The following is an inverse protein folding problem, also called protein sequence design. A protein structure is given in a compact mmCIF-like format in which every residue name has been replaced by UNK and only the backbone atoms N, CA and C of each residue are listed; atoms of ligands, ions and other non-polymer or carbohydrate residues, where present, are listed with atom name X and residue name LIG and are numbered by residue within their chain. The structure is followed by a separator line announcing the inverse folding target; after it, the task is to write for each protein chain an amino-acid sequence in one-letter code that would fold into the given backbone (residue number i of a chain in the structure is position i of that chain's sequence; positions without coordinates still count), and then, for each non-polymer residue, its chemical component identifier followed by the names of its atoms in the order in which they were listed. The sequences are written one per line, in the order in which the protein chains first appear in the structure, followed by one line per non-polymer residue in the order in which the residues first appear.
data_IF_018903662758
#
_entry.id   IF_018903662758
#
_cell.length_a   1.000
_cell.length_b   1.000
_cell.length_c   1.000
_cell.angle_alpha   90.00
_cell.angle_beta   90.00
_cell.angle_gamma   90.00
#
_symmetry.space_group_name_H-M   'P 1'
#
loop_
_entity.id
_entity.type
_entity.pdbx_description
1 polymer ?
#
# COMPACT_ATOMS: atom_id res chain seq x y z
N UNK A 1 -16.41 -65.36 -28.12
CA UNK A 1 -16.84 -64.75 -27.07
C UNK A 1 -16.38 -62.78 -27.16
N UNK A 2 -17.13 -62.66 -27.47
CA UNK A 2 -17.76 -61.67 -26.57
C UNK A 2 -17.46 -60.85 -25.51
N UNK A 3 -17.54 -59.39 -25.69
CA UNK A 3 -18.45 -58.56 -26.58
C UNK A 3 -18.14 -56.95 -26.07
N UNK A 4 -18.51 -56.44 -27.50
CA UNK A 4 -18.25 -54.78 -27.32
C UNK A 4 -19.94 -54.28 -27.00
N UNK A 5 -18.81 -52.87 -26.59
CA UNK A 5 -19.86 -51.88 -25.89
C UNK A 5 -19.46 -50.46 -26.52
N UNK A 6 -19.57 -50.18 -27.57
CA UNK A 6 -19.73 -48.76 -28.42
C UNK A 6 -20.84 -47.83 -27.40
N UNK A 7 -20.29 -46.43 -27.21
CA UNK A 7 -21.61 -45.43 -26.98
C UNK A 7 -21.12 -44.44 -27.84
N UNK A 8 -22.96 -44.24 -28.43
CA UNK A 8 -23.01 -43.76 -29.38
C UNK A 8 -23.20 -41.87 -29.46
N UNK A 9 -22.72 -41.62 -30.24
CA UNK A 9 -23.19 -39.95 -30.51
C UNK A 9 -24.15 -40.12 -30.87
N UNK A 10 -25.40 -39.13 -30.26
CA UNK A 10 -26.46 -38.81 -31.09
C UNK A 10 -26.18 -37.76 -31.83
N UNK A 11 -26.57 -37.42 -32.94
CA UNK A 11 -26.45 -36.07 -33.35
C UNK A 11 -27.88 -36.08 -33.60
N UNK A 12 -28.77 -34.56 -32.47
CA UNK A 12 -30.15 -33.95 -32.44
C UNK A 12 -30.07 -33.07 -33.47
N UNK A 13 -31.64 -34.02 -34.80
CA UNK A 13 -32.11 -33.08 -35.57
C UNK A 13 -32.37 -31.30 -35.37
N UNK A 14 -32.13 -30.98 -36.47
CA UNK A 14 -32.50 -29.60 -37.14
C UNK A 14 -34.26 -29.65 -37.11
N UNK A 15 -34.69 -29.01 -36.34
CA UNK A 15 -36.50 -28.42 -36.54
C UNK A 15 -36.69 -27.20 -36.89
N UNK A 16 -37.12 -27.06 -38.18
CA UNK A 16 -38.06 -25.85 -38.83
C UNK A 16 -39.27 -25.71 -38.33
N UNK A 17 -38.95 -24.42 -37.98
CA UNK A 17 -40.34 -24.09 -37.90
C UNK A 17 -40.81 -22.16 -38.58
N UNK A 18 -41.60 -22.00 -38.99
CA UNK A 18 -41.53 -20.42 -39.51
C UNK A 18 -43.48 -19.77 -39.08
N UNK A 19 -43.47 -18.89 -38.86
CA UNK A 19 -43.97 -17.70 -37.98
C UNK A 19 -45.80 -17.71 -38.45
N UNK A 20 -46.36 -16.98 -37.53
CA UNK A 20 -46.24 -15.50 -37.53
C UNK A 20 -47.16 -14.68 -36.43
N UNK A 21 -46.62 -14.03 -35.45
CA UNK A 21 -47.45 -12.95 -35.07
C UNK A 21 -46.80 -12.54 -33.55
N UNK A 22 -46.60 -11.18 -33.26
CA UNK A 22 -45.51 -10.36 -32.57
C UNK A 22 -45.62 -9.70 -31.04
N UNK A 23 -45.52 -10.34 -29.84
CA UNK A 23 -45.60 -9.73 -29.05
C UNK A 23 -43.95 -9.51 -28.16
N UNK A 24 -43.44 -8.49 -28.15
CA UNK A 24 -42.07 -8.47 -27.09
C UNK A 24 -41.08 -9.09 -26.91
N UNK A 25 -39.81 -9.14 -27.70
CA UNK A 25 -38.63 -9.49 -27.67
C UNK A 25 -38.44 -8.65 -26.33
N UNK A 26 -38.60 -8.47 -25.00
CA UNK A 26 -37.69 -8.27 -24.17
C UNK A 26 -36.34 -8.49 -24.33
N UNK A 27 -35.56 -7.75 -24.25
CA UNK A 27 -34.25 -7.71 -24.92
C UNK A 27 -33.80 -8.27 -23.00
N UNK A 28 -33.25 -9.67 -23.32
CA UNK A 28 -32.59 -9.97 -22.19
C UNK A 28 -30.56 -9.59 -22.38
N UNK A 29 -30.72 -8.49 -22.20
CA UNK A 29 -29.67 -7.98 -22.29
C UNK A 29 -28.46 -8.47 -21.34
N UNK A 30 -26.91 -8.80 -21.36
CA UNK A 30 -26.67 -9.81 -20.32
C UNK A 30 -26.61 -9.27 -19.23
N UNK A 31 -27.23 -9.94 -18.45
CA UNK A 31 -27.03 -9.92 -16.71
C UNK A 31 -25.74 -10.11 -16.53
N UNK A 32 -25.96 -8.54 -15.42
CA UNK A 32 -24.67 -8.59 -14.96
C UNK A 32 -24.01 -9.15 -13.96
N UNK A 33 -23.28 -9.77 -14.13
CA UNK A 33 -22.71 -10.83 -13.05
C UNK A 33 -22.26 -10.20 -11.52
N UNK A 34 -23.28 -9.65 -10.55
CA UNK A 34 -22.82 -9.72 -9.16
C UNK A 34 -21.40 -9.71 -9.11
N UNK A 35 -20.27 -8.54 -8.73
CA UNK A 35 -19.04 -8.65 -8.69
C UNK A 35 -18.75 -9.82 -7.42
N UNK A 36 -18.18 -11.06 -7.85
CA UNK A 36 -17.72 -12.10 -6.98
C UNK A 36 -17.08 -11.20 -5.35
N UNK A 37 -17.42 -11.36 -4.19
CA UNK A 37 -16.50 -11.19 -3.03
C UNK A 37 -15.25 -11.28 -3.16
N UNK A 38 -14.54 -9.98 -2.78
CA UNK A 38 -13.28 -9.87 -2.84
C UNK A 38 -12.56 -10.85 -1.86
N UNK A 39 -11.72 -11.88 -2.63
CA UNK A 39 -11.11 -12.66 -1.23
C UNK A 39 -10.12 -12.04 -0.49
N UNK A 40 -10.63 -12.35 0.92
CA UNK A 40 -9.98 -12.34 2.14
C UNK A 40 -9.22 -13.23 3.02
N UNK A 41 -8.00 -13.12 3.89
CA UNK A 41 -7.38 -13.89 4.36
C UNK A 41 -6.95 -13.36 5.63
N UNK A 42 -6.23 -14.42 6.37
CA UNK A 42 -5.66 -13.57 7.93
C UNK A 42 -4.31 -13.54 7.73
N UNK A 43 -3.84 -11.96 7.89
CA UNK A 43 -2.22 -11.53 7.35
C UNK A 43 -1.95 -11.86 8.50
N UNK A 44 -0.78 -12.97 8.85
CA UNK A 44 0.22 -13.16 9.60
C UNK A 44 0.80 -11.98 10.32
N UNK A 45 1.65 -12.19 11.59
CA UNK A 45 2.38 -11.14 12.00
C UNK A 45 3.92 -11.41 11.67
N UNK A 46 4.01 -10.48 10.37
CA UNK A 46 5.47 -10.30 9.89
C UNK A 46 6.47 -9.73 10.51
N UNK A 47 6.50 -8.34 11.70
CA UNK A 47 7.27 -7.99 11.97
C UNK A 47 8.17 -9.06 12.71
N UNK A 48 9.46 -8.65 12.99
CA UNK A 48 10.65 -9.25 13.33
C UNK A 48 11.10 -10.50 12.50
N UNK A 49 10.56 -10.43 11.59
CA UNK A 49 10.80 -11.69 10.72
C UNK A 49 11.91 -11.19 9.55
N UNK A 50 12.72 -12.31 8.95
CA UNK A 50 13.74 -11.90 7.41
C UNK A 50 12.46 -11.74 6.32
N UNK A 51 12.96 -10.59 6.10
CA UNK A 51 12.10 -10.58 4.71
C UNK A 51 11.64 -11.30 3.94
N UNK A 52 13.14 -12.05 3.72
CA UNK A 52 12.60 -13.38 2.74
C UNK A 52 11.79 -14.55 3.36
N UNK A 53 11.48 -14.85 5.03
CA UNK A 53 10.38 -15.71 5.18
C UNK A 53 9.05 -14.70 5.55
N UNK A 54 9.25 -13.48 5.75
CA UNK A 54 7.88 -12.59 5.60
C UNK A 54 7.01 -12.40 4.44
N UNK A 55 8.08 -12.69 2.87
CA UNK A 55 7.30 -12.29 2.06
C UNK A 55 7.18 -14.17 1.19
N UNK A 56 7.45 -15.28 1.97
CA UNK A 56 7.01 -16.25 1.93
C UNK A 56 5.67 -17.09 2.93
N UNK A 57 5.76 -16.38 4.16
CA UNK A 57 4.50 -16.02 4.77
C UNK A 57 3.49 -15.75 4.29
N UNK A 58 3.53 -14.11 4.01
CA UNK A 58 2.56 -13.44 3.51
C UNK A 58 2.03 -14.25 1.93
N UNK A 59 2.67 -15.01 0.90
CA UNK A 59 1.99 -15.93 0.01
C UNK A 59 1.37 -17.10 -0.02
N UNK A 60 1.66 -17.75 1.36
CA UNK A 60 1.27 -18.90 1.92
C UNK A 60 -0.06 -18.83 2.36
N UNK A 61 -0.71 -17.26 3.02
CA UNK A 61 -1.71 -16.65 3.48
C UNK A 61 -2.79 -15.99 2.59
N UNK A 62 -2.01 -16.03 0.88
CA UNK A 62 -2.59 -15.63 0.12
C UNK A 62 -2.62 -14.00 -0.50
N UNK A 63 -1.60 -13.13 0.18
CA UNK A 63 -1.33 -11.94 0.03
C UNK A 63 -0.48 -11.83 -1.12
N UNK A 64 -0.51 -11.21 -2.05
CA UNK A 64 0.18 -11.22 -3.26
C UNK A 64 1.11 -10.01 -3.96
N UNK A 65 0.42 -8.80 -3.17
CA UNK A 65 1.00 -7.90 -3.89
C UNK A 65 1.49 -7.24 -2.32
N UNK A 66 3.30 -7.45 -2.42
CA UNK A 66 3.85 -7.01 -1.04
C UNK A 66 4.69 -6.15 -1.66
N UNK A 67 4.89 -4.90 -1.23
CA UNK A 67 5.89 -3.89 -1.54
C UNK A 67 6.62 -3.78 -0.04
N UNK A 68 7.65 -3.39 -0.56
CA UNK A 68 8.62 -3.01 0.31
C UNK A 68 9.44 -2.00 0.58
N UNK A 69 10.18 -1.27 1.70
CA UNK A 69 11.26 -0.41 2.05
C UNK A 69 12.16 -0.33 2.81
N UNK A 70 13.07 0.46 2.33
CA UNK A 70 13.61 0.30 3.90
C UNK A 70 13.67 2.18 4.78
N UNK A 71 12.59 1.43 6.19
CA UNK A 71 12.00 1.44 7.37
C UNK A 71 13.23 3.09 7.45
N UNK A 72 14.56 3.46 6.78
CA UNK A 72 15.17 5.05 7.80
C UNK A 72 15.23 5.43 6.49
N UNK A 73 14.18 5.49 5.34
CA UNK A 73 13.90 6.52 4.71
C UNK A 73 15.21 7.07 3.53
N UNK A 74 16.53 5.84 3.25
CA UNK A 74 17.48 6.02 2.78
C UNK A 74 17.29 5.63 1.52
N UNK A 75 16.45 4.59 1.73
CA UNK A 75 16.10 4.31 -0.14
C UNK A 75 17.05 3.17 -0.49
N UNK A 76 17.74 2.51 0.10
CA UNK A 76 18.45 1.67 0.09
C UNK A 76 17.64 0.35 -0.94
N UNK A 77 19.13 -0.16 -2.06
CA UNK A 77 18.40 -1.40 -2.91
C UNK A 77 18.29 -2.30 -2.21
N UNK A 78 16.72 -3.07 -1.95
CA UNK A 78 16.87 -4.78 -1.15
C UNK A 78 17.16 -5.60 -2.36
N UNK A 79 18.29 -5.32 -3.24
CA UNK A 79 18.48 -6.41 -3.84
C UNK A 79 18.72 -8.34 -3.71
N UNK A 80 18.96 -8.19 -2.43
CA UNK A 80 18.86 -9.30 -2.26
C UNK A 80 17.54 -9.89 -0.49
N UNK A 81 16.74 -10.43 -0.70
CA UNK A 81 15.78 -10.39 0.61
C UNK A 81 16.55 -10.65 1.70
N UNK A 82 17.14 -11.33 1.42
CA UNK A 82 17.65 -12.20 3.00
C UNK A 82 19.24 -11.31 3.48
N UNK A 83 19.17 -10.04 3.08
CA UNK A 83 20.19 -9.00 4.08
C UNK A 83 18.96 -8.32 4.97
N UNK A 84 17.42 -8.20 4.95
CA UNK A 84 16.75 -7.85 5.53
C UNK A 84 15.87 -8.14 6.87
N UNK A 85 15.55 -7.41 7.35
CA UNK A 85 14.45 -7.59 8.35
C UNK A 85 13.09 -7.33 8.27
N UNK A 86 12.14 -7.28 9.03
CA UNK A 86 10.88 -6.44 8.82
C UNK A 86 10.47 -5.70 10.28
N UNK A 87 10.59 -4.60 10.15
CA UNK A 87 10.41 -3.67 11.39
C UNK A 87 8.93 -3.31 11.57
N UNK A 88 8.36 -2.52 10.72
CA UNK A 88 6.65 -2.05 10.46
C UNK A 88 6.09 -3.45 9.46
N UNK A 89 4.80 -3.71 9.66
CA UNK A 89 3.79 -3.85 8.34
C UNK A 89 2.59 -3.44 8.52
N UNK A 90 1.92 -3.09 6.91
CA UNK A 90 1.16 -2.01 7.24
C UNK A 90 -0.12 -3.28 6.35
N UNK A 91 -1.28 -3.85 6.46
CA UNK A 91 -2.09 -3.35 7.00
C UNK A 91 -1.13 -4.27 8.42
N UNK A 92 -1.58 -4.25 9.41
CA UNK A 92 -1.65 -4.74 11.01
C UNK A 92 -2.38 -6.32 10.64
N UNK A 93 -1.40 -7.00 11.58
CA UNK A 93 -1.93 -8.61 11.55
C UNK A 93 -3.62 -8.67 11.43
N UNK A 94 -4.25 -9.95 11.33
CA UNK A 94 -5.49 -10.19 10.62
C UNK A 94 -6.06 -9.75 9.86
N UNK A 95 -7.07 -9.74 9.48
CA UNK A 95 -8.53 -10.34 8.20
C UNK A 95 -8.32 -8.90 7.49
N UNK A 96 -7.49 -9.30 6.14
CA UNK A 96 -7.52 -8.19 5.06
C UNK A 96 -7.80 -8.89 3.89
N UNK A 97 -8.26 -7.62 2.83
CA UNK A 97 -7.92 -8.32 1.37
C UNK A 97 -6.79 -8.84 1.07
N UNK A 98 -7.02 -10.04 0.01
CA UNK A 98 -5.61 -11.18 -0.33
C UNK A 98 -4.93 -9.96 -1.11
N UNK A 99 -5.58 -9.25 -1.80
CA UNK A 99 -5.20 -8.02 -3.21
C UNK A 99 -4.77 -6.76 -3.20
N UNK A 100 -4.96 -6.57 -1.44
CA UNK A 100 -4.67 -5.45 -0.83
C UNK A 100 -2.89 -5.13 -0.57
N UNK A 101 -2.50 -3.70 -0.91
CA UNK A 101 -0.95 -3.69 -0.82
C UNK A 101 -0.33 -3.90 0.82
N UNK A 102 0.59 -5.05 0.53
CA UNK A 102 1.17 -5.40 2.34
C UNK A 102 2.41 -4.30 1.71
N UNK A 103 2.68 -3.82 2.80
CA UNK A 103 3.69 -2.81 2.86
C UNK A 103 4.73 -3.42 4.27
N UNK A 104 5.80 -3.69 3.68
CA UNK A 104 6.99 -4.09 4.64
C UNK A 104 7.77 -3.25 4.98
N UNK A 105 8.07 -2.44 5.87
CA UNK A 105 9.28 -1.02 6.26
C UNK A 105 10.39 -2.33 6.66
N UNK A 106 11.79 -2.69 6.01
CA UNK A 106 12.66 -2.86 6.24
C UNK A 106 13.85 -2.25 6.76
N UNK A 107 15.03 -3.47 7.39
CA UNK A 107 15.91 -2.65 7.96
C UNK A 107 17.45 -3.34 7.71
N UNK A 108 18.45 -3.34 7.16
CA UNK A 108 19.52 -4.43 7.19
C UNK A 108 19.56 -5.49 8.59
N UNK A 109 19.50 -6.94 8.31
CA UNK A 109 19.20 -7.89 9.40
C UNK A 109 20.01 -7.39 10.45
N UNK A 110 21.53 -7.15 10.20
CA UNK A 110 22.14 -6.32 11.18
C UNK A 110 21.70 -4.77 12.25
N UNK A 111 20.78 -4.25 11.85
CA UNK A 111 20.82 -2.61 11.91
C UNK A 111 19.70 -3.14 13.29
N UNK A 112 19.48 -1.88 14.28
CA UNK A 112 17.89 -1.74 14.89
C UNK A 112 17.03 -0.96 14.03
N UNK A 113 15.64 -1.97 14.55
CA UNK A 113 14.45 -1.30 14.18
C UNK A 113 14.65 0.57 14.72
N UNK A 114 14.13 1.28 13.44
CA UNK A 114 14.34 2.91 13.92
C UNK A 114 12.68 2.80 14.70
N UNK A 115 12.12 3.77 15.45
CA UNK A 115 11.37 3.94 16.60
C UNK A 115 9.79 4.15 15.14
N UNK A 116 10.07 4.75 13.95
CA UNK A 116 9.20 4.99 13.19
C UNK A 116 9.61 4.07 11.79
N UNK A 117 8.55 4.27 11.10
CA UNK A 117 8.70 4.30 9.59
C UNK A 117 8.92 5.65 8.73
N UNK A 118 10.55 5.59 8.39
CA UNK A 118 11.09 6.87 7.71
C UNK A 118 10.93 7.24 5.95
N UNK A 119 9.19 6.07 6.10
CA UNK A 119 8.56 6.79 4.76
C UNK A 119 7.77 8.28 5.23
N UNK A 120 7.97 9.40 4.32
CA UNK A 120 7.32 10.74 4.05
C UNK A 120 5.25 10.22 4.19
N UNK A 121 4.30 10.50 5.17
CA UNK A 121 3.54 10.11 5.19
C UNK A 121 2.49 10.27 3.58
N UNK A 122 1.80 9.41 3.56
CA UNK A 122 1.17 10.04 2.21
C UNK A 122 0.71 11.06 2.43
N UNK A 123 0.98 12.11 1.30
CA UNK A 123 0.69 13.47 0.85
C UNK A 123 -0.64 13.16 0.37
N UNK A 124 -1.68 12.99 1.10
CA UNK A 124 -3.10 12.90 0.17
C UNK A 124 -3.34 14.23 -0.65
N UNK A 125 -3.18 14.60 -1.51
CA UNK A 125 -3.25 15.61 -2.54
C UNK A 125 -4.77 15.53 -2.10
N UNK A 126 -4.77 16.66 -1.44
CA UNK A 126 -6.60 17.47 -1.75
C UNK A 126 -6.54 17.36 -3.09
N UNK A 127 -7.42 16.80 -3.29
CA UNK A 127 -7.68 17.06 -4.72
C UNK A 127 -8.60 18.73 -5.21
N UNK A 128 -7.31 19.14 -5.37
CA UNK A 128 -7.58 20.33 -6.00
C UNK A 128 -9.21 21.03 -6.56
N UNK A 129 -10.12 21.83 -5.75
CA UNK A 129 -10.82 22.18 -6.25
C UNK A 129 -10.78 22.77 -7.39
N UNK A 130 -11.40 23.01 -8.69
CA UNK A 130 -11.17 23.81 -9.90
C UNK A 130 -10.84 25.32 -9.41
N UNK A 131 -9.65 25.52 -9.49
CA UNK A 131 -9.07 26.80 -9.38
C UNK A 131 -9.82 27.70 -10.29
N UNK A 132 -10.87 28.74 -10.03
CA UNK A 132 -11.34 29.59 -11.04
C UNK A 132 -10.11 30.99 -11.27
N UNK A 133 -9.43 30.56 -12.64
CA UNK A 133 -8.58 31.17 -12.59
C UNK A 133 -8.20 33.35 -11.74
N UNK A 134 -7.05 32.97 -11.23
CA UNK A 134 -6.39 34.14 -11.08
C UNK A 134 -4.90 34.31 -11.35
N UNK A 135 -4.61 35.34 -12.37
CA UNK A 135 -3.13 35.04 -12.66
C UNK A 135 -1.91 35.12 -11.70
N UNK A 136 -1.04 33.95 -12.39
CA UNK A 136 0.13 33.97 -11.31
C UNK A 136 1.39 35.72 -11.08
N UNK A 137 1.85 35.08 -9.57
CA UNK A 137 2.59 35.79 -9.68
C UNK A 137 3.80 35.15 -10.30
N UNK A 138 5.09 35.82 -10.71
CA UNK A 138 6.02 35.14 -11.18
C UNK A 138 7.13 34.85 -10.16
N UNK A 139 6.64 33.35 -10.17
CA UNK A 139 8.29 32.09 -10.06
C UNK A 139 9.60 32.95 -10.00
N UNK A 140 9.81 33.14 -8.37
CA UNK A 140 11.74 33.30 -7.90
C UNK A 140 11.56 32.17 -7.76
N UNK A 141 12.55 31.29 -8.04
CA UNK A 141 13.33 30.33 -7.62
C UNK A 141 13.95 30.34 -6.64
N UNK A 142 14.08 30.00 -5.72
CA UNK A 142 15.07 29.35 -4.30
C UNK A 142 16.19 28.24 -5.09
N UNK A 143 17.33 28.21 -5.32
CA UNK A 143 18.12 27.55 -5.46
C UNK A 143 18.32 26.42 -4.72
N UNK A 144 18.88 25.25 -4.54
CA UNK A 144 19.06 24.33 -3.61
C UNK A 144 20.78 24.58 -3.37
N UNK A 145 20.60 25.01 -2.25
CA UNK A 145 22.23 24.44 -1.15
C UNK A 145 21.89 25.78 -0.36
N UNK A 146 21.84 24.91 0.91
CA UNK A 146 23.16 24.87 1.27
C UNK A 146 23.83 23.56 2.36
N UNK A 147 24.63 23.16 1.41
CA UNK A 147 25.98 21.76 2.28
C UNK A 147 25.62 22.69 3.92
N UNK A 148 26.30 21.78 4.90
CA UNK A 148 27.14 21.53 5.86
C UNK A 148 26.62 20.52 6.76
N UNK A 149 27.27 18.83 7.17
CA UNK A 149 28.42 19.22 7.49
C UNK A 149 28.38 19.29 9.18
N UNK A 150 28.72 18.51 9.95
CA UNK A 150 28.96 17.97 11.21
C UNK A 150 28.94 19.33 12.17
N UNK A 151 28.02 18.52 13.47
CA UNK A 151 28.31 18.74 14.85
C UNK A 151 27.36 19.61 15.44
N UNK A 152 26.35 19.10 16.50
CA UNK A 152 25.14 19.63 16.87
C UNK A 152 24.31 18.37 17.71
N UNK A 153 25.21 17.87 18.84
CA UNK A 153 24.47 17.34 20.54
C UNK A 153 24.31 16.48 20.32
N UNK A 154 24.20 15.58 21.53
CA UNK A 154 23.70 14.14 21.68
C UNK A 154 21.57 14.67 22.46
N UNK A 155 21.76 15.94 22.23
CA UNK A 155 20.31 16.14 22.27
C UNK A 155 19.52 16.26 21.22
N UNK A 156 18.36 14.96 22.08
CA UNK A 156 17.41 14.24 20.85
C UNK A 156 16.42 15.42 20.49
N UNK A 157 15.30 15.00 20.31
CA UNK A 157 14.20 15.61 19.78
C UNK A 157 13.75 16.41 20.76
N UNK A 158 12.97 17.56 21.30
CA UNK A 158 12.81 18.75 21.75
C UNK A 158 11.05 18.69 22.31
N UNK A 159 10.33 17.84 20.95
CA UNK A 159 8.97 18.28 21.06
C UNK A 159 8.88 16.96 20.53
N UNK A 160 7.56 16.66 20.08
CA UNK A 160 7.12 15.42 19.34
C UNK A 160 5.68 16.60 18.54
N UNK A 161 5.43 16.60 17.25
CA UNK A 161 3.88 16.77 16.98
C UNK A 161 3.20 16.33 16.71
N UNK A 162 1.95 17.13 16.71
CA UNK A 162 0.27 16.46 16.38
C UNK A 162 0.11 15.55 15.00
N UNK A 163 1.43 15.73 14.28
CA UNK A 163 1.34 14.93 12.92
C UNK A 163 2.31 14.28 13.27
N UNK A 164 2.73 13.72 14.30
CA UNK A 164 4.21 12.73 14.32
C UNK A 164 5.27 12.60 13.82
N UNK A 165 5.54 14.13 13.22
CA UNK A 165 6.84 14.50 13.35
C UNK A 165 7.68 14.89 14.32
N UNK A 166 8.67 15.07 14.81
CA UNK A 166 9.79 15.50 15.95
C UNK A 166 10.46 16.78 15.39
N UNK A 167 10.40 17.61 16.66
CA UNK A 167 10.99 18.44 16.44
C UNK A 167 11.97 19.10 17.64
N UNK A 168 13.40 19.73 16.47
CA UNK A 168 14.31 19.62 17.16
C UNK A 168 14.54 21.07 17.74
N UNK A 169 13.55 22.29 17.57
CA UNK A 169 13.63 23.29 18.44
C UNK A 169 14.48 23.65 19.58
N UNK A 170 15.44 24.40 19.32
CA UNK A 170 16.06 24.66 20.87
C UNK A 170 15.36 25.65 21.91
N UNK A 171 14.39 26.53 21.64
CA UNK A 171 12.92 27.22 21.87
C UNK A 171 12.03 26.97 21.45
N UNK A 172 10.80 27.14 22.16
CA UNK A 172 9.82 27.00 21.90
C UNK A 172 8.83 27.82 21.25
N UNK A 173 9.16 28.85 20.24
CA UNK A 173 8.86 29.33 19.44
C UNK A 173 9.02 28.97 18.43
N UNK A 174 7.88 28.61 17.48
CA UNK A 174 7.41 28.14 16.19
C UNK A 174 8.17 26.54 16.10
N UNK A 175 7.87 25.76 17.10
CA UNK A 175 8.05 24.57 16.78
C UNK A 175 6.60 23.86 16.74
N UNK A 176 6.77 23.15 15.41
CA UNK A 176 5.32 22.36 15.02
C UNK A 176 4.72 23.63 14.95
N UNK A 177 4.87 24.55 14.10
CA UNK A 177 3.85 25.66 13.64
C UNK A 177 3.02 24.91 12.37
N UNK A 178 4.17 24.05 11.44
CA UNK A 178 3.44 23.63 10.25
C UNK A 178 3.05 22.51 10.43
N UNK A 179 3.17 21.92 11.54
CA UNK A 179 2.75 20.44 11.86
C UNK A 179 1.60 20.18 13.25
N UNK A 180 0.84 21.37 12.94
CA UNK A 180 -0.43 21.51 13.55
C UNK A 180 -0.52 21.34 15.04
N UNK A 181 0.54 21.77 15.62
CA UNK A 181 1.13 22.38 16.82
C UNK A 181 1.93 21.20 17.69
N UNK A 182 2.38 21.40 18.86
CA UNK A 182 3.14 20.40 19.67
C UNK A 182 2.01 19.52 20.48
N UNK A 183 2.43 18.16 20.21
CA UNK A 183 1.77 17.30 21.08
C UNK A 183 1.84 16.81 22.65
N UNK A 184 3.36 16.25 22.49
CA UNK A 184 4.29 16.91 23.42
C UNK A 184 5.43 17.42 23.58
N UNK A 185 5.84 17.82 24.52
CA UNK A 185 7.43 18.34 25.03
C UNK A 185 8.23 17.23 25.64
N UNK A 186 9.88 17.13 25.15
CA UNK A 186 10.59 16.38 25.63
C UNK A 186 11.54 17.09 26.42
N UNK A 187 11.90 16.25 26.89
CA UNK A 187 12.98 16.78 28.17
C UNK A 187 14.35 15.98 28.59
#
# INVERSE_FOLDING_TARGET
MGGAVGVLVVVGVIGNAVDPRPDKVVDAGPAVASPSPTPSGELPVLTGRMLTDARLAAREAGFTRLVTHDATGARRGQGSAADWKVCFQRPVPGQARTDAAVDLAVVLATERCPTADGRPAPVRTRATPPVVGTPAAPSQSPTPTPTDDGTGDDSGPTAACNDGTLSYAVHHQGACSHHHGVAEWYR
#
